data_IF_531760405050
#
_entry.id   IF_531760405050
#
_cell.length_a   1.000
_cell.length_b   1.000
_cell.length_c   1.000
_cell.angle_alpha   90.00
_cell.angle_beta   90.00
_cell.angle_gamma   90.00
#
_symmetry.space_group_name_H-M   'P 1'
#
loop_
_entity.id
_entity.type
_entity.pdbx_description
1 polymer ?
#
# COMPACT_ATOMS: atom_id res chain seq x y z
N UNK A 1 -9.83 20.96 -9.77
CA UNK A 1 -9.04 19.92 -10.41
C UNK A 1 -10.03 18.45 -9.81
N UNK A 2 -11.10 17.61 -10.89
CA UNK A 2 -11.83 16.55 -10.70
C UNK A 2 -10.70 15.79 -10.08
N UNK A 3 -11.48 14.98 -8.90
CA UNK A 3 -10.71 13.64 -8.16
C UNK A 3 -10.73 12.41 -9.31
N UNK A 4 -9.71 12.08 -9.51
CA UNK A 4 -9.53 10.82 -10.37
C UNK A 4 -10.58 9.83 -9.43
N UNK A 5 -11.04 9.22 -9.53
CA UNK A 5 -11.35 8.05 -8.38
C UNK A 5 -9.62 6.91 -8.54
N UNK A 6 -9.10 6.87 -7.27
CA UNK A 6 -7.87 6.11 -7.25
C UNK A 6 -6.91 7.21 -7.19
N UNK A 7 -6.85 8.37 -7.08
CA UNK A 7 -5.59 9.48 -6.50
C UNK A 7 -5.55 9.18 -5.36
N UNK A 8 -6.41 9.80 -4.86
CA UNK A 8 -6.74 9.77 -3.42
C UNK A 8 -6.41 9.16 -2.68
N UNK A 9 -6.36 7.37 -3.35
CA UNK A 9 -6.43 6.04 -1.93
C UNK A 9 -4.72 5.80 -2.68
N UNK A 10 -4.16 6.07 -3.85
CA UNK A 10 -2.26 5.93 -4.06
C UNK A 10 -1.62 7.12 -3.37
N UNK A 11 -1.88 8.51 -2.85
CA UNK A 11 -1.89 9.50 -2.20
C UNK A 11 -1.95 8.83 -0.53
N UNK A 12 -2.86 8.35 -0.23
CA UNK A 12 -3.11 7.95 1.06
C UNK A 12 -1.97 7.18 1.40
N UNK A 13 -2.16 5.81 0.74
CA UNK A 13 -0.62 4.82 0.59
C UNK A 13 0.42 5.49 0.51
N UNK A 14 0.98 6.59 -0.15
CA UNK A 14 2.23 7.32 -0.51
C UNK A 14 2.56 8.04 1.13
N UNK A 15 1.26 8.76 1.31
CA UNK A 15 1.61 9.61 2.76
C UNK A 15 1.78 8.26 4.47
N UNK A 16 1.75 7.16 3.66
CA UNK A 16 1.16 6.46 4.72
C UNK A 16 2.87 5.19 4.68
N UNK A 17 2.92 5.14 3.84
CA UNK A 17 3.95 4.07 3.81
C UNK A 17 5.60 4.90 3.07
N UNK A 18 5.59 5.83 2.69
CA UNK A 18 6.79 6.53 2.23
C UNK A 18 7.85 7.32 3.19
N UNK A 19 7.14 7.81 4.24
CA UNK A 19 7.76 8.07 5.64
C UNK A 19 8.53 6.77 6.47
N UNK A 20 7.86 6.15 6.14
CA UNK A 20 8.00 4.61 6.87
C UNK A 20 8.96 3.77 5.81
N UNK A 21 9.18 3.63 4.23
CA UNK A 21 10.12 3.54 3.56
C UNK A 21 11.45 4.22 3.51
N UNK A 22 11.47 5.55 3.96
CA UNK A 22 12.26 6.02 3.86
C UNK A 22 13.38 6.40 4.96
N UNK A 23 12.69 6.31 5.99
CA UNK A 23 13.28 5.80 7.45
C UNK A 23 13.98 4.83 7.37
N UNK A 24 13.32 3.28 6.95
CA UNK A 24 14.02 1.70 6.20
C UNK A 24 15.28 1.84 5.90
N UNK A 25 15.37 3.17 5.04
CA UNK A 25 16.96 2.97 4.27
C UNK A 25 16.81 2.16 2.89
N UNK A 26 18.40 1.89 3.35
CA UNK A 26 18.62 0.85 1.64
C UNK A 26 17.96 -0.17 2.22
N UNK A 27 17.72 -0.95 3.46
CA UNK A 27 17.13 -2.04 3.35
C UNK A 27 15.49 -2.04 3.38
N UNK A 28 14.94 -0.89 2.76
CA UNK A 28 13.12 -1.30 2.15
C UNK A 28 12.27 -1.57 3.82
N UNK A 29 11.11 -1.55 3.03
CA UNK A 29 10.47 -2.24 4.19
C UNK A 29 9.92 -3.53 4.16
N UNK A 30 9.97 -4.37 5.01
CA UNK A 30 9.63 -6.15 5.17
C UNK A 30 7.88 -5.46 4.44
N UNK A 31 7.95 -6.76 4.02
CA UNK A 31 6.45 -7.83 3.68
C UNK A 31 5.22 -7.58 4.68
N UNK A 32 6.38 -7.71 5.93
CA UNK A 32 5.11 -7.50 7.28
C UNK A 32 4.86 -6.28 7.73
N UNK A 33 5.74 -5.29 7.29
CA UNK A 33 5.18 -4.05 7.27
C UNK A 33 4.31 -3.63 6.32
N UNK A 34 4.59 -3.67 5.17
CA UNK A 34 3.42 -3.19 4.01
C UNK A 34 2.29 -4.18 3.75
N UNK A 35 1.99 -5.05 4.85
CA UNK A 35 0.76 -6.13 5.12
C UNK A 35 0.33 -5.84 6.35
N UNK A 36 1.12 -5.09 7.07
CA UNK A 36 0.16 -4.25 8.20
C UNK A 36 -0.02 -3.19 8.06
N UNK A 37 0.17 -2.36 6.92
CA UNK A 37 -0.68 -1.08 6.15
C UNK A 37 -1.78 -1.53 5.77
N UNK A 38 -1.69 -2.92 4.86
CA UNK A 38 -2.67 -2.98 3.76
C UNK A 38 -3.98 -3.58 4.41
N UNK A 39 -3.89 -4.13 6.15
CA UNK A 39 -4.74 -4.69 6.69
C UNK A 39 -6.12 -4.00 6.91
N UNK A 40 -5.03 -2.26 7.20
CA UNK A 40 -6.11 -1.49 8.53
C UNK A 40 -6.80 -0.21 7.13
N UNK A 41 -6.97 -0.90 5.78
CA UNK A 41 -7.66 -0.03 5.37
C UNK A 41 -8.91 -0.94 4.68
N UNK A 42 -9.95 -0.62 5.06
CA UNK A 42 -11.38 -1.09 4.78
C UNK A 42 -11.64 -0.78 3.38
N UNK A 43 -11.95 -2.11 2.72
CA UNK A 43 -12.37 -2.12 1.29
C UNK A 43 -14.02 -2.97 1.10
N UNK A 44 -14.79 -1.92 0.61
CA UNK A 44 -16.53 -2.29 0.94
C UNK A 44 -16.86 -3.30 -0.37
N UNK A 45 -17.11 -4.70 -0.76
CA UNK A 45 -16.88 -5.55 -1.29
C UNK A 45 -18.71 -5.94 -1.48
N UNK A 46 -18.85 -6.44 -2.79
CA UNK A 46 -20.55 -7.20 -3.13
C UNK A 46 -21.65 -6.21 -2.84
N UNK A 47 -21.35 -4.76 -3.15
CA UNK A 47 -22.29 -3.52 -2.70
C UNK A 47 -22.22 -2.87 -1.78
N UNK A 48 -21.04 -3.08 -0.47
CA UNK A 48 -20.84 -3.00 0.63
C UNK A 48 -21.77 -3.51 1.95
N UNK A 49 -21.89 -4.92 1.42
CA UNK A 49 -22.89 -5.88 2.16
C UNK A 49 -21.47 -6.40 3.28
N UNK A 50 -20.32 -6.75 2.42
CA UNK A 50 -18.88 -7.27 3.42
C UNK A 50 -18.04 -6.13 3.27
N UNK A 51 -17.16 -5.77 4.28
CA UNK A 51 -16.15 -5.12 4.53
C UNK A 51 -15.18 -6.20 4.55
N UNK A 52 -14.16 -5.86 3.74
CA UNK A 52 -12.44 -6.72 3.79
C UNK A 52 -11.39 -5.60 4.18
N UNK A 53 -10.34 -6.16 4.45
CA UNK A 53 -9.05 -5.38 4.23
C UNK A 53 -8.78 -5.18 2.86
N UNK A 54 -8.02 -4.06 2.64
CA UNK A 54 -7.22 -3.86 1.42
C UNK A 54 -6.31 -5.26 1.22
N UNK A 55 -5.65 -5.99 2.41
CA UNK A 55 -4.82 -6.77 1.96
C UNK A 55 -5.44 -8.22 1.15
N UNK A 56 -6.74 -8.60 1.69
CA UNK A 56 -7.52 -9.78 1.64
C UNK A 56 -8.26 -9.98 0.15
N UNK A 57 -8.09 -8.38 -0.76
CA UNK A 57 -8.56 -8.54 -1.51
C UNK A 57 -7.75 -8.64 -2.53
N UNK A 58 -6.25 -8.09 -2.16
CA UNK A 58 -5.26 -8.10 -2.72
C UNK A 58 -4.60 -9.37 -3.44
N UNK A 59 -4.25 -9.83 -4.90
CA UNK A 59 -3.82 -10.44 -4.88
C UNK A 59 -2.24 -10.79 -4.74
N UNK A 60 -1.87 -11.82 -3.96
CA UNK A 60 -0.33 -11.92 -3.53
C UNK A 60 0.45 -11.53 -3.90
N UNK A 61 0.42 -11.46 -5.32
CA UNK A 61 2.09 -11.10 -6.28
C UNK A 61 2.10 -9.59 -6.09
N UNK A 62 0.93 -8.62 -5.54
CA UNK A 62 0.17 -7.14 -6.02
C UNK A 62 1.44 -6.54 -4.18
N UNK A 63 1.21 -7.45 -3.31
CA UNK A 63 2.05 -7.44 -1.79
C UNK A 63 3.54 -7.17 -2.38
N UNK A 64 3.78 -8.45 -2.92
CA UNK A 64 5.58 -8.37 -3.50
C UNK A 64 5.72 -7.43 -4.12
N UNK A 65 4.89 -7.22 -5.11
CA UNK A 65 5.30 -6.22 -6.20
C UNK A 65 5.79 -4.80 -5.70
N UNK A 66 4.34 -4.23 -4.81
CA UNK A 66 4.48 -3.04 -3.83
C UNK A 66 5.47 -3.23 -2.88
N UNK A 67 6.21 -4.05 -2.76
CA UNK A 67 7.55 -4.07 -1.31
C UNK A 67 8.40 -3.63 -2.27
N UNK A 68 8.70 -4.34 -3.57
CA UNK A 68 9.86 -4.40 -4.56
C UNK A 68 10.12 -2.82 -5.38
N UNK A 69 8.85 -2.42 -5.50
CA UNK A 69 8.46 -0.43 -5.84
C UNK A 69 9.21 0.05 -4.89
N UNK A 70 8.72 -0.24 -3.67
CA UNK A 70 9.07 0.87 -2.40
C UNK A 70 10.53 0.59 -2.14
N UNK A 71 11.32 -0.85 -2.52
CA UNK A 71 12.93 -0.81 -1.96
C UNK A 71 13.47 -0.34 -3.63
N UNK A 72 12.72 -0.24 -4.50
CA UNK A 72 13.19 0.82 -6.01
C UNK A 72 13.34 1.98 -6.19
N UNK A 73 12.70 2.50 -5.17
CA UNK A 73 12.13 4.16 -4.79
C UNK A 73 13.50 4.72 -3.66
N UNK A 74 13.21 3.76 -2.99
CA UNK A 74 14.66 3.99 -1.57
C UNK A 74 16.17 4.13 -2.11
N UNK A 75 15.90 2.89 -3.12
CA UNK A 75 17.41 2.73 -4.10
C UNK A 75 17.66 4.09 -4.33
N UNK A 76 16.94 5.04 -5.62
CA UNK A 76 16.50 5.49 -6.51
C UNK A 76 16.82 7.38 -5.77
N UNK A 77 16.04 7.19 -4.28
CA UNK A 77 16.55 8.30 -3.71
C UNK A 77 17.23 8.68 -2.41
#
# INVERSE_FOLDING_TARGET
MSAVPGLKMASALAGQLGPDAAKAGRGGLREAEVSGVLKKIPVDVGGGRVTLSLYDVMPSGCVSDLVRLLEDWVRDN
#
